data_IF_536748355624
#
_entry.id   IF_536748355624
#
_cell.length_a   1.000
_cell.length_b   1.000
_cell.length_c   1.000
_cell.angle_alpha   90.00
_cell.angle_beta   90.00
_cell.angle_gamma   90.00
#
_symmetry.space_group_name_H-M   'P 1'
#
loop_
_entity.id
_entity.type
_entity.pdbx_description
1 polymer ?
#
# COMPACT_ATOMS: atom_id res chain seq x y z
N UNK A 1 -55.58 2.28 15.10
CA UNK A 1 -54.45 1.67 15.92
C UNK A 1 -53.72 1.07 14.69
N UNK A 2 -54.42 0.10 13.73
CA UNK A 2 -53.76 -0.26 12.87
C UNK A 2 -52.54 0.32 11.77
N UNK A 3 -52.71 1.68 12.18
CA UNK A 3 -51.91 2.40 10.79
C UNK A 3 -50.51 3.05 12.12
N UNK A 4 -50.65 3.19 13.59
CA UNK A 4 -49.53 2.96 14.44
C UNK A 4 -48.83 1.95 14.42
N UNK A 5 -50.22 0.26 14.56
CA UNK A 5 -48.76 -0.62 14.45
C UNK A 5 -48.02 -0.74 13.36
N UNK A 6 -48.37 -0.37 12.09
CA UNK A 6 -47.14 -0.32 10.73
C UNK A 6 -46.32 0.39 10.99
N UNK A 7 -46.54 1.83 11.95
CA UNK A 7 -45.23 2.79 11.60
C UNK A 7 -44.35 2.53 12.90
N UNK A 8 -44.81 1.92 14.15
CA UNK A 8 -43.56 0.81 14.86
C UNK A 8 -42.95 0.09 13.89
N UNK A 9 -43.63 -0.96 13.19
CA UNK A 9 -42.97 -1.90 12.95
C UNK A 9 -42.15 -1.99 11.50
N UNK A 10 -42.38 -0.42 11.47
CA UNK A 10 -41.35 0.24 9.76
C UNK A 10 -40.31 0.49 10.51
N UNK A 11 -40.05 1.06 12.16
CA UNK A 11 -38.65 1.74 12.91
C UNK A 11 -38.19 0.86 13.17
N UNK A 12 -38.86 -0.53 13.52
CA UNK A 12 -37.89 -1.40 14.29
C UNK A 12 -36.95 -2.17 13.35
N UNK A 13 -37.97 -2.25 11.84
CA UNK A 13 -36.70 -2.77 10.86
C UNK A 13 -35.44 -2.39 10.47
N UNK A 14 -35.11 -0.71 10.81
CA UNK A 14 -34.36 0.07 10.45
C UNK A 14 -32.70 0.25 10.64
N UNK A 15 -32.10 -1.30 11.65
CA UNK A 15 -30.85 -1.26 11.91
C UNK A 15 -30.52 -2.90 11.94
N UNK A 16 -30.05 -3.64 11.10
CA UNK A 16 -29.45 -4.45 11.23
C UNK A 16 -28.15 -3.91 10.67
N UNK A 17 -26.89 -3.77 11.85
CA UNK A 17 -25.92 -3.33 11.44
C UNK A 17 -25.37 -4.53 10.80
N UNK A 18 -24.86 -4.69 9.62
CA UNK A 18 -24.09 -5.75 9.32
C UNK A 18 -23.02 -5.61 10.08
N UNK A 19 -22.33 -6.11 11.34
CA UNK A 19 -21.23 -5.94 11.38
C UNK A 19 -20.46 -7.09 10.39
N UNK A 20 -19.25 -6.32 10.21
CA UNK A 20 -18.21 -6.65 9.13
C UNK A 20 -17.23 -7.53 9.41
N UNK A 21 -17.13 -8.39 8.95
CA UNK A 21 -16.15 -9.89 9.46
C UNK A 21 -14.91 -9.91 8.64
N UNK A 22 -13.80 -10.10 9.40
CA UNK A 22 -12.83 -10.80 8.65
C UNK A 22 -12.26 -12.09 7.65
N UNK A 23 -13.67 -12.47 7.64
CA UNK A 23 -14.44 -13.90 6.74
C UNK A 23 -14.50 -13.36 5.68
N UNK A 24 -15.35 -12.35 5.64
CA UNK A 24 -16.18 -11.91 4.37
C UNK A 24 -15.69 -10.59 4.05
N UNK A 25 -14.18 -10.69 3.87
CA UNK A 25 -13.46 -9.49 3.02
C UNK A 25 -13.47 -9.31 1.53
N UNK A 26 -14.14 -9.54 1.42
CA UNK A 26 -14.23 -10.15 -0.07
C UNK A 26 -15.70 -9.40 -0.81
N UNK A 27 -16.67 -9.71 0.20
CA UNK A 27 -18.10 -9.31 0.21
C UNK A 27 -17.99 -7.47 0.70
N UNK A 28 -17.24 -7.14 1.71
CA UNK A 28 -17.20 -6.05 2.58
C UNK A 28 -16.57 -4.81 1.84
N UNK A 29 -15.20 -5.51 0.48
CA UNK A 29 -14.85 -4.58 -0.20
C UNK A 29 -15.42 -4.61 -1.94
N UNK A 30 -15.57 -5.82 -2.41
CA UNK A 30 -16.37 -5.56 -3.34
C UNK A 30 -17.82 -5.39 -3.48
N UNK A 31 -18.51 -4.68 -4.21
CA UNK A 31 -19.80 -4.73 -4.92
C UNK A 31 -19.76 -4.73 -5.83
N UNK A 32 -21.03 -5.34 -6.85
CA UNK A 32 -21.02 -5.79 -7.76
C UNK A 32 -20.00 -5.56 -8.95
N UNK A 33 -19.44 -6.80 -8.68
CA UNK A 33 -17.74 -7.12 -8.99
C UNK A 33 -17.23 -5.72 -9.60
N UNK A 34 -16.98 -5.12 -8.37
CA UNK A 34 -15.95 -4.03 -8.56
C UNK A 34 -15.48 -3.51 -6.81
N UNK A 35 -14.25 -3.36 -6.85
CA UNK A 35 -13.61 -3.01 -5.66
C UNK A 35 -14.34 -1.83 -4.96
N UNK A 36 -14.49 -1.27 -4.22
CA UNK A 36 -15.41 -0.04 -4.01
C UNK A 36 -14.34 0.28 -2.63
N UNK A 37 -12.78 -0.35 -2.29
CA UNK A 37 -12.24 0.60 -1.40
C UNK A 37 -10.47 1.08 -2.36
N UNK A 38 -10.59 2.16 -1.23
CA UNK A 38 -9.13 2.52 -1.55
C UNK A 38 -7.89 1.40 -1.19
N UNK A 39 -7.25 1.03 -1.37
CA UNK A 39 -6.43 0.47 -1.06
C UNK A 39 -5.07 1.32 -0.50
N UNK A 40 -4.64 1.63 0.63
CA UNK A 40 -3.32 3.30 1.22
C UNK A 40 -2.61 2.45 1.51
N UNK A 41 -0.95 3.24 1.15
CA UNK A 41 0.31 2.88 1.77
C UNK A 41 0.44 4.38 2.19
N UNK A 42 1.41 4.63 2.72
CA UNK A 42 2.19 5.89 3.66
C UNK A 42 3.08 6.47 2.15
N UNK A 43 3.25 7.71 2.22
CA UNK A 43 4.10 8.03 0.92
C UNK A 43 5.30 8.31 1.07
N UNK A 44 5.67 7.95 2.42
CA UNK A 44 7.47 7.28 2.86
C UNK A 44 6.99 5.51 3.22
N UNK A 45 6.11 5.24 2.33
CA UNK A 45 5.97 3.59 2.81
C UNK A 45 7.49 2.96 2.39
N UNK A 46 7.60 1.44 2.91
CA UNK A 46 9.16 1.01 2.04
C UNK A 46 8.37 0.35 0.86
N UNK A 47 8.55 -0.62 -0.26
CA UNK A 47 9.08 -1.08 -1.07
C UNK A 47 8.04 -2.66 -0.70
N UNK A 48 8.30 -3.27 0.54
CA UNK A 48 7.30 -4.09 1.03
C UNK A 48 5.86 -3.35 1.25
N UNK A 49 5.97 -2.32 1.70
CA UNK A 49 3.80 -2.02 1.53
C UNK A 49 3.87 -1.90 0.38
N UNK A 50 4.41 -1.51 -0.86
CA UNK A 50 3.53 -1.35 -1.96
C UNK A 50 3.45 -2.66 -2.69
N UNK A 51 4.37 -3.72 -2.34
CA UNK A 51 3.90 -5.74 -2.68
C UNK A 51 2.86 -5.81 -1.96
N UNK A 52 2.77 -5.52 -0.26
CA UNK A 52 1.75 -5.52 -0.09
C UNK A 52 0.38 -5.28 -0.40
N UNK A 53 0.25 -4.05 -0.42
CA UNK A 53 -0.88 -3.21 -1.33
C UNK A 53 -1.28 -3.96 -3.04
N UNK A 54 -0.03 -4.54 -3.96
CA UNK A 54 -0.63 -5.05 -4.97
C UNK A 54 -0.94 -6.82 -4.79
N UNK A 55 -0.66 -7.36 -3.70
CA UNK A 55 -1.03 -8.50 -3.00
C UNK A 55 -2.33 -8.55 -2.64
N UNK A 56 -2.87 -7.38 -2.29
CA UNK A 56 -4.70 -7.39 -1.87
C UNK A 56 -5.10 -6.90 -2.87
N UNK A 57 -4.56 -5.79 -3.74
CA UNK A 57 -5.69 -5.68 -5.11
C UNK A 57 -5.63 -6.63 -5.98
N UNK A 58 -4.48 -7.80 -6.18
CA UNK A 58 -4.98 -8.59 -6.65
C UNK A 58 -5.73 -9.91 -6.08
N UNK A 59 -5.71 -9.85 -4.67
CA UNK A 59 -6.59 -10.75 -4.24
C UNK A 59 -8.00 -10.30 -3.98
N UNK A 60 -7.90 -9.22 -4.01
CA UNK A 60 -9.78 -8.80 -3.97
C UNK A 60 -10.20 -8.57 -5.57
N UNK A 61 -9.02 -8.21 -6.46
CA UNK A 61 -8.73 -8.43 -8.33
C UNK A 61 -9.57 -10.16 -8.45
N UNK A 62 -9.88 -11.40 -8.33
CA UNK A 62 -10.15 -12.06 -8.28
C UNK A 62 -11.59 -12.53 -8.02
N UNK A 63 -11.98 -11.55 -7.28
CA UNK A 63 -13.73 -11.87 -6.84
C UNK A 63 -14.22 -10.27 -7.82
N UNK A 64 -13.39 -9.81 -8.76
CA UNK A 64 -14.16 -8.32 -9.63
C UNK A 64 -14.17 -8.43 -11.05
N UNK A 65 -15.06 -8.29 -11.70
CA UNK A 65 -14.92 -8.55 -13.36
C UNK A 65 -14.52 -6.61 -13.75
N UNK A 66 -14.69 -5.76 -13.17
CA UNK A 66 -14.08 -4.52 -13.02
C UNK A 66 -12.92 -4.05 -13.23
N UNK A 67 -12.15 -2.67 -13.78
CA UNK A 67 -10.88 -2.29 -13.88
C UNK A 67 -10.52 -2.27 -12.30
N UNK A 68 -8.96 -2.26 -12.36
CA UNK A 68 -7.93 -2.56 -11.03
C UNK A 68 -7.36 -1.38 -11.21
N UNK A 69 -7.36 -0.07 -12.51
CA UNK A 69 -6.49 0.68 -11.74
C UNK A 69 -7.69 2.05 -10.99
N UNK A 70 -6.23 2.46 -10.58
CA UNK A 70 -6.61 3.69 -9.34
C UNK A 70 -7.12 2.74 -8.44
N UNK A 71 -6.73 2.31 -7.50
CA UNK A 71 -7.69 1.20 -6.49
C UNK A 71 -5.93 1.65 -5.60
N UNK A 72 -5.30 1.20 -5.55
CA UNK A 72 -3.98 1.76 -5.02
C UNK A 72 -3.78 3.20 -4.88
N UNK A 73 -3.79 3.48 -3.43
CA UNK A 73 -3.58 4.89 -3.45
C UNK A 73 -2.08 5.50 -2.51
N UNK A 74 -1.56 6.52 -2.19
CA UNK A 74 -0.67 6.95 -1.25
C UNK A 74 -1.72 7.96 -0.60
N UNK A 75 -1.32 7.93 0.82
CA UNK A 75 -1.99 8.35 1.73
C UNK A 75 -1.70 10.64 1.48
N UNK A 76 -1.51 10.81 0.96
CA UNK A 76 -1.69 12.02 0.00
C UNK A 76 -2.56 12.45 -0.86
N UNK A 77 -2.43 10.77 -1.84
CA UNK A 77 -3.98 11.23 -2.40
C UNK A 77 -5.14 10.92 -1.98
N UNK A 78 -5.46 10.76 -0.63
CA UNK A 78 -6.47 10.22 0.07
C UNK A 78 -6.96 11.56 1.06
N UNK A 79 -7.75 12.59 0.31
CA UNK A 79 -8.48 13.50 0.78
C UNK A 79 -9.57 13.68 2.03
N UNK A 80 -10.06 12.63 2.23
CA UNK A 80 -11.17 12.10 2.71
C UNK A 80 -11.39 10.84 3.21
N UNK A 81 -10.78 10.02 4.46
CA UNK A 81 -10.71 8.81 4.62
C UNK A 81 -12.40 7.99 4.65
N UNK A 82 -13.57 8.98 4.97
CA UNK A 82 -15.37 8.29 4.82
C UNK A 82 -15.63 8.33 3.47
N UNK A 83 -15.22 9.08 2.73
CA UNK A 83 -15.52 9.52 1.11
C UNK A 83 -15.67 7.60 0.31
N UNK A 84 -14.81 6.58 0.73
CA UNK A 84 -14.60 5.44 0.20
C UNK A 84 -14.46 4.28 1.09
N UNK A 85 -14.88 3.09 0.95
CA UNK A 85 -14.17 2.12 2.07
C UNK A 85 -12.86 2.11 2.00
N UNK A 86 -11.51 1.82 2.81
CA UNK A 86 -10.27 1.88 2.71
C UNK A 86 -9.97 0.98 2.99
N UNK A 87 -8.41 0.24 2.89
CA UNK A 87 -7.69 -0.67 3.31
C UNK A 87 -6.26 -0.24 3.19
N UNK A 88 -5.99 -0.07 4.84
CA UNK A 88 -4.99 1.09 5.33
C UNK A 88 -3.53 0.47 5.37
N UNK A 89 -2.53 0.11 4.67
CA UNK A 89 -0.95 -0.65 4.85
C UNK A 89 -0.30 0.14 5.75
N UNK A 90 0.26 -0.30 7.00
CA UNK A 90 1.40 0.14 7.29
C UNK A 90 1.10 0.74 8.83
N UNK A 91 2.33 1.26 10.11
CA UNK A 91 2.24 1.68 10.98
C UNK A 91 1.48 2.74 10.80
N UNK A 92 1.04 3.25 11.93
CA UNK A 92 -0.17 4.78 11.76
C UNK A 92 1.65 5.77 12.40
N UNK A 93 2.39 5.32 12.42
CA UNK A 93 3.59 6.65 12.36
C UNK A 93 4.46 7.10 11.47
N UNK A 94 4.10 6.20 9.88
CA UNK A 94 4.19 6.52 8.65
C UNK A 94 3.16 7.04 8.09
N UNK A 95 2.05 5.94 8.45
CA UNK A 95 0.87 6.12 7.73
C UNK A 95 -0.51 7.22 8.32
N UNK A 96 -0.12 8.14 8.08
CA UNK A 96 -1.47 9.13 8.79
C UNK A 96 -3.14 8.72 8.36
N UNK A 97 -3.36 7.70 7.41
CA UNK A 97 -4.52 7.06 7.02
C UNK A 97 -4.76 6.17 8.37
N UNK A 98 -3.98 5.32 8.40
CA UNK A 98 -3.64 4.46 9.53
C UNK A 98 -3.52 5.06 10.81
N UNK A 99 -3.13 6.23 11.35
CA UNK A 99 -3.40 6.88 12.55
C UNK A 99 -4.41 7.41 12.56
N UNK A 100 -5.39 7.99 12.08
CA UNK A 100 -6.63 8.66 11.68
C UNK A 100 -7.51 7.66 11.93
N UNK A 101 -7.69 6.39 11.05
CA UNK A 101 -8.66 5.23 11.59
C UNK A 101 -8.54 4.74 12.68
N UNK A 102 -7.27 4.69 13.37
CA UNK A 102 -7.65 4.10 14.94
C UNK A 102 -7.05 5.04 15.87
N UNK A 103 -7.69 6.30 15.41
CA UNK A 103 -7.52 7.52 16.18
C UNK A 103 -6.17 7.15 17.23
N UNK A 104 -4.93 6.90 16.74
CA UNK A 104 -3.82 6.63 17.23
C UNK A 104 -3.23 8.15 17.79
N UNK A 105 -2.58 8.27 19.00
CA UNK A 105 -2.08 9.24 19.77
C UNK A 105 -0.37 8.48 20.42
N UNK A 106 -0.38 7.34 20.62
CA UNK A 106 0.94 6.89 21.63
C UNK A 106 1.97 6.97 20.84
N UNK A 107 3.17 6.40 20.94
CA UNK A 107 4.71 5.79 20.49
C UNK A 107 4.74 4.97 19.23
N UNK A 108 5.55 4.87 18.67
CA UNK A 108 5.96 3.66 17.52
C UNK A 108 6.53 2.30 17.81
N UNK A 109 6.17 2.10 19.05
CA UNK A 109 6.50 1.23 20.05
C UNK A 109 5.89 -0.28 19.82
N UNK A 110 5.58 -0.83 18.83
CA UNK A 110 4.48 -1.69 18.57
C UNK A 110 5.08 -3.04 18.30
N UNK A 111 4.83 -3.97 19.52
CA UNK A 111 5.33 -5.68 19.33
C UNK A 111 4.20 -6.66 18.15
N UNK A 112 3.49 -6.22 18.16
CA UNK A 112 2.70 -7.32 17.64
C UNK A 112 2.08 -5.88 15.76
N UNK A 113 1.79 -7.33 15.09
CA UNK A 113 1.30 -6.82 13.86
C UNK A 113 -0.32 -7.14 14.43
N UNK A 114 -1.11 -6.73 13.26
CA UNK A 114 -2.45 -6.37 13.40
C UNK A 114 -3.42 -6.18 12.53
N UNK A 115 -4.34 -6.87 12.25
CA UNK A 115 -5.41 -7.23 10.99
C UNK A 115 -6.33 -6.63 11.92
N UNK A 116 -6.95 -5.14 11.47
CA UNK A 116 -8.18 -5.01 12.03
C UNK A 116 -9.29 -3.88 11.26
N UNK A 117 -10.50 -4.57 11.22
CA UNK A 117 -11.69 -3.93 10.76
C UNK A 117 -12.42 -2.83 11.39
N UNK A 118 -12.47 -1.56 10.70
CA UNK A 118 -13.53 -0.54 11.79
C UNK A 118 -14.62 -0.20 10.73
N UNK A 119 -15.82 -0.37 11.44
CA UNK A 119 -16.84 0.51 11.05
C UNK A 119 -16.94 2.13 11.61
N UNK A 120 -16.23 3.00 10.05
CA UNK A 120 -16.80 4.07 10.33
C UNK A 120 -17.29 5.36 9.99
N UNK A 121 -18.58 6.29 10.49
CA UNK A 121 -19.09 7.12 9.50
C UNK A 121 -19.40 6.11 8.46
N UNK A 122 -20.14 4.85 9.13
CA UNK A 122 -20.65 4.07 7.69
C UNK A 122 -19.65 3.36 6.72
N UNK A 123 -18.54 3.87 6.93
CA UNK A 123 -17.36 3.42 5.94
C UNK A 123 -16.77 2.03 6.32
N UNK A 124 -16.39 1.37 5.57
CA UNK A 124 -15.75 -0.51 6.41
C UNK A 124 -14.20 0.28 6.17
N UNK A 125 -13.82 0.25 7.23
CA UNK A 125 -11.97 0.63 7.16
C UNK A 125 -10.75 -0.60 7.72
N UNK A 126 -10.42 -0.73 6.77
CA UNK A 126 -9.23 -2.49 7.62
C UNK A 126 -7.95 -1.73 7.58
N UNK A 127 -7.70 -1.89 8.79
CA UNK A 127 -6.04 -1.85 8.71
C UNK A 127 -5.26 -2.84 8.80
N UNK A 128 -3.91 -2.84 8.34
CA UNK A 128 -3.15 -3.96 8.16
C UNK A 128 -1.65 -3.36 8.84
N UNK A 129 -1.32 -3.58 9.70
CA UNK A 129 0.28 -3.12 10.60
C UNK A 129 1.01 -4.23 10.94
N UNK A 130 2.21 -4.22 10.49
CA UNK A 130 3.22 -4.59 11.14
C UNK A 130 4.24 -4.24 12.01
N UNK A 131 4.70 -4.72 13.32
CA UNK A 131 6.23 -3.90 13.87
C UNK A 131 7.40 -3.79 12.80
N UNK A 132 7.66 -4.85 11.38
CA UNK A 132 8.47 -4.70 10.69
C UNK A 132 8.30 -4.40 9.04
N UNK A 133 8.59 -3.46 8.44
CA UNK A 133 8.27 -3.75 7.17
C UNK A 133 8.59 -4.62 6.58
N UNK A 134 9.29 -5.74 6.78
CA UNK A 134 9.87 -7.14 6.14
C UNK A 134 8.72 -8.07 6.33
N UNK A 135 7.85 -7.86 7.14
CA UNK A 135 6.66 -8.60 7.56
C UNK A 135 5.31 -8.48 7.23
N UNK A 136 5.19 -7.16 7.09
CA UNK A 136 3.70 -7.05 6.89
C UNK A 136 3.30 -7.63 5.76
N UNK A 137 4.12 -8.02 4.30
CA UNK A 137 3.83 -8.76 3.04
C UNK A 137 3.36 -9.67 3.36
N UNK A 138 4.12 -10.45 4.58
CA UNK A 138 3.29 -12.04 5.00
C UNK A 138 2.14 -11.81 5.99
N UNK A 139 1.84 -11.07 6.90
CA UNK A 139 0.57 -10.86 7.29
C UNK A 139 -0.41 -10.52 6.14
N UNK A 140 -0.28 -9.78 5.57
CA UNK A 140 -1.13 -9.60 3.67
C UNK A 140 -1.35 -11.06 3.39
N UNK A 141 -0.29 -11.65 3.12
CA UNK A 141 -0.71 -12.99 2.51
C UNK A 141 -0.98 -13.90 3.37
N UNK A 142 -1.18 -14.10 4.64
CA UNK A 142 -1.90 -14.95 5.95
C UNK A 142 -2.84 -14.15 5.70
N UNK A 143 -3.83 -13.12 5.33
CA UNK A 143 -4.85 -12.59 5.36
C UNK A 143 -5.65 -13.35 3.95
N UNK A 144 -4.89 -13.25 2.76
CA UNK A 144 -5.44 -14.27 1.39
C UNK A 144 -5.27 -15.01 1.59
N UNK A 145 -4.86 -15.86 2.86
CA UNK A 145 -4.67 -17.12 2.92
C UNK A 145 -5.72 -18.08 3.77
N UNK A 146 -5.62 -17.18 4.67
CA UNK A 146 -6.00 -17.92 5.94
C UNK A 146 -7.49 -17.49 6.25
N UNK A 147 -8.66 -18.41 6.75
CA UNK A 147 -9.45 -17.88 7.19
C UNK A 147 -9.35 -17.31 8.95
N UNK A 148 -9.27 -15.82 8.44
CA UNK A 148 -9.73 -15.23 10.05
C UNK A 148 -11.25 -15.14 9.85
N UNK A 149 -11.55 -14.48 11.06
CA UNK A 149 -12.72 -14.49 11.58
C UNK A 149 -12.93 -13.35 12.77
N UNK A 150 -13.81 -12.90 13.23
CA UNK A 150 -14.27 -11.53 13.46
C UNK A 150 -13.94 -10.52 13.26
N UNK A 151 -13.69 -9.18 13.74
CA UNK A 151 -12.96 -8.33 13.63
C UNK A 151 -11.70 -7.50 13.77
N UNK A 152 -11.18 -8.67 14.15
CA UNK A 152 -9.79 -7.85 14.76
C UNK A 152 -8.60 -9.55 14.96
N UNK A 153 -7.22 -9.56 14.48
CA UNK A 153 -7.00 -10.44 15.03
C UNK A 153 -4.90 -9.94 15.15
N UNK A 154 -4.43 -10.15 16.06
CA UNK A 154 -3.32 -9.59 16.54
C UNK A 154 -2.36 -11.02 16.13
N UNK A 155 -1.52 -10.41 15.30
CA UNK A 155 -0.01 -11.09 14.92
C UNK A 155 0.89 -11.32 15.35
N UNK A 156 1.21 -12.13 16.14
CA UNK A 156 2.89 -12.10 17.33
C UNK A 156 3.83 -12.18 16.58
N UNK A 157 5.07 -11.53 16.93
CA UNK A 157 5.84 -11.89 15.59
C UNK A 157 7.03 -13.07 16.18
N UNK A 158 7.05 -13.66 14.85
CA UNK A 158 8.24 -14.76 15.04
C UNK A 158 9.37 -14.50 15.83
N UNK A 159 9.91 -15.65 16.80
CA UNK A 159 11.17 -15.40 16.75
C UNK A 159 12.29 -14.97 16.08
N UNK A 160 12.22 -15.72 14.61
CA UNK A 160 13.62 -15.03 13.64
C UNK A 160 13.26 -13.64 13.74
N UNK A 161 11.81 -13.16 13.40
CA UNK A 161 11.60 -11.67 13.31
C UNK A 161 11.96 -10.50 14.54
N UNK A 162 11.84 -11.30 15.38
CA UNK A 162 12.22 -10.67 16.88
C UNK A 162 14.01 -10.25 17.00
N UNK A 163 14.65 -11.40 16.75
CA UNK A 163 16.00 -11.69 16.37
C UNK A 163 16.93 -10.54 15.09
N UNK A 164 16.21 -10.86 14.33
CA UNK A 164 16.56 -9.79 13.12
C UNK A 164 16.38 -7.99 13.62
N UNK A 165 15.52 -7.81 14.27
CA UNK A 165 15.05 -6.83 14.54
C UNK A 165 16.11 -6.17 16.07
N UNK A 166 16.21 -7.23 16.80
CA UNK A 166 17.46 -6.65 18.07
C UNK A 166 18.93 -6.63 16.96
N UNK A 167 18.97 -7.70 16.28
CA UNK A 167 20.23 -7.39 14.87
C UNK A 167 20.19 -6.26 14.23
N UNK A 168 19.02 -5.90 14.05
CA UNK A 168 19.12 -4.08 13.69
C UNK A 168 19.22 -3.07 14.27
N UNK A 169 18.37 -2.80 15.57
CA UNK A 169 18.96 -2.40 16.36
C UNK A 169 19.79 -1.98 17.07
N UNK A 170 20.99 -3.14 17.06
CA UNK A 170 22.52 -3.58 17.77
C UNK A 170 23.32 -2.61 16.13
N UNK A 171 23.13 -2.93 15.05
CA UNK A 171 24.05 -2.75 13.79
C UNK A 171 24.11 -1.00 13.66
N UNK A 172 22.19 -0.33 14.46
CA UNK A 172 22.21 1.17 13.86
C UNK A 172 22.71 1.77 15.24
N UNK A 173 23.22 1.04 16.42
CA UNK A 173 24.06 1.66 17.85
C UNK A 173 25.23 1.61 17.14
N UNK A 174 25.47 0.30 16.92
CA UNK A 174 27.07 0.83 16.14
C UNK A 174 27.83 1.47 15.04
N UNK A 175 26.87 1.41 14.55
CA UNK A 175 26.47 2.71 12.72
C UNK A 175 26.73 4.05 13.75
N UNK A 176 25.94 4.41 14.91
CA UNK A 176 26.06 5.82 15.90
C UNK A 176 27.38 6.05 16.06
N UNK A 177 27.67 5.12 17.03
CA UNK A 177 28.83 5.21 17.94
C UNK A 177 30.20 5.37 16.95
N UNK A 178 30.52 4.51 15.26
CA UNK A 178 31.19 5.18 14.85
C UNK A 178 31.43 6.19 13.95
N UNK A 179 30.28 7.40 14.43
CA UNK A 179 30.09 8.54 13.88
C UNK A 179 30.15 9.30 14.57
N UNK A 180 30.49 9.24 15.60
CA UNK A 180 30.99 9.93 17.10
C UNK A 180 32.15 10.36 17.72
N UNK A 181 33.14 9.25 16.87
CA UNK A 181 34.50 9.15 17.03
C UNK A 181 35.08 10.63 16.00
N UNK A 182 35.95 11.47 16.81
CA UNK A 182 36.49 12.15 16.19
C UNK A 182 37.23 12.30 14.63
N UNK A 183 37.44 12.93 14.40
CA UNK A 183 38.17 12.63 13.20
C UNK A 183 39.11 13.57 12.97
N UNK A 184 40.33 12.43 13.25
CA UNK A 184 41.45 13.00 13.68
C UNK A 184 41.87 13.67 12.92
N UNK A 185 42.03 15.57 12.31
CA UNK A 185 42.03 15.84 11.60
C UNK A 185 43.72 15.27 10.76
N UNK A 186 43.76 14.40 9.84
CA UNK A 186 44.66 13.73 9.69
C UNK A 186 45.23 15.14 8.81
N UNK A 187 46.61 15.38 9.08
CA UNK A 187 47.25 16.06 8.63
C UNK A 187 47.46 15.81 6.88
N UNK A 188 46.69 16.83 6.11
CA UNK A 188 46.59 16.58 4.02
C UNK A 188 48.64 16.78 4.34
N UNK A 189 48.98 15.62 3.83
CA UNK A 189 50.06 15.73 2.97
C UNK A 189 49.98 16.39 1.45
N UNK A 190 50.58 17.31 1.25
CA UNK A 190 50.73 18.11 -0.22
C UNK A 190 50.06 17.22 -1.05
N UNK A 191 48.52 17.95 -1.81
CA UNK A 191 48.00 17.83 -2.64
C UNK A 191 49.06 17.63 -4.22
N UNK A 192 49.67 16.63 -4.56
CA UNK A 192 49.95 16.81 -5.61
C UNK A 192 48.36 17.41 -6.99
N UNK A 193 49.01 18.12 -7.35
CA UNK A 193 47.99 19.21 -8.56
C UNK A 193 48.07 18.12 -9.57
N UNK A 194 47.19 17.43 -9.92
CA UNK A 194 46.31 16.74 -10.69
C UNK A 194 46.76 17.81 -11.97
N UNK A 195 47.57 16.96 -12.99
CA UNK A 195 47.71 17.60 -14.67
C UNK A 195 46.33 17.70 -15.09
N UNK A 196 45.75 18.87 -15.71
CA UNK A 196 44.82 19.55 -16.54
C UNK A 196 44.23 17.71 -17.11
N UNK A 197 43.65 17.52 -16.89
CA UNK A 197 42.75 16.67 -17.95
C UNK A 197 42.69 17.39 -19.34
N UNK A 198 43.22 16.08 -20.88
CA UNK A 198 42.82 17.21 -21.48
C UNK A 198 41.29 17.17 -22.00
N UNK A 199 40.96 18.11 -22.44
CA UNK A 199 39.85 18.36 -22.88
C UNK A 199 39.03 17.32 -23.85
N UNK A 200 38.22 16.83 -23.29
CA UNK A 200 37.24 15.57 -24.22
C UNK A 200 36.60 16.39 -25.26
N UNK A 201 37.10 16.03 -26.66
CA UNK A 201 36.22 16.95 -27.90
C UNK A 201 34.76 16.62 -27.61
N UNK A 202 34.28 17.91 -27.85
CA UNK A 202 32.44 18.03 -27.85
C UNK A 202 32.21 16.80 -28.88
N UNK A 203 31.43 16.08 -28.55
CA UNK A 203 30.51 14.79 -28.93
C UNK A 203 29.49 15.58 -29.72
N UNK A 204 29.74 15.95 -30.97
CA UNK A 204 28.14 16.88 -31.65
C UNK A 204 27.28 16.50 -30.96
N UNK A 205 26.00 16.86 -30.75
CA UNK A 205 24.59 16.90 -30.15
C UNK A 205 24.75 16.09 -31.36
N UNK A 206 23.67 15.13 -31.32
CA UNK A 206 23.02 14.36 -32.35
C UNK A 206 22.13 15.05 -32.91
N UNK A 207 21.70 15.28 -34.04
CA UNK A 207 20.58 16.09 -34.69
C UNK A 207 19.51 15.04 -34.71
N UNK A 208 18.45 15.79 -34.09
CA UNK A 208 17.12 15.14 -33.97
C UNK A 208 16.55 15.04 -34.84
N UNK A 209 16.82 13.09 -35.27
CA UNK A 209 16.69 12.30 -36.84
C UNK A 209 14.97 12.78 -36.65
N UNK A 210 14.68 13.25 -37.55
CA UNK A 210 13.39 13.42 -37.77
C UNK A 210 12.46 11.64 -38.10
N UNK A 211 11.45 11.39 -36.91
CA UNK A 211 10.87 10.50 -36.83
C UNK A 211 10.35 10.19 -38.61
N UNK A 212 10.64 8.96 -39.02
CA UNK A 212 9.81 8.43 -40.13
C UNK A 212 8.68 8.44 -40.07
N UNK A 213 7.83 9.33 -40.51
CA UNK A 213 6.01 9.21 -40.53
C UNK A 213 5.23 7.85 -40.96
N UNK A 214 5.09 7.22 -39.81
CA UNK A 214 4.45 5.74 -40.21
C UNK A 214 3.52 6.17 -41.02
N UNK A 215 4.08 5.69 -41.98
CA UNK A 215 2.81 5.51 -43.21
C UNK A 215 1.68 4.02 -42.49
N UNK A 216 0.47 4.44 -42.49
CA UNK A 216 -0.72 3.20 -42.18
C UNK A 216 -0.43 1.91 -42.51
N UNK A 217 0.42 1.44 -41.52
CA UNK A 217 0.47 -0.39 -41.09
C UNK A 217 -1.23 -0.44 -40.83
N UNK A 218 -1.80 0.30 -39.71
CA UNK A 218 -2.74 -0.23 -39.56
C UNK A 218 -4.20 -0.62 -40.41
N UNK A 219 -3.71 -0.09 -41.87
CA UNK A 219 -5.06 0.22 -42.83
C UNK A 219 -4.65 -1.39 -43.29
N UNK A 220 -3.57 -2.12 -43.62
CA UNK A 220 -3.08 -3.07 -44.54
C UNK A 220 -3.91 -4.68 -43.49
N UNK A 221 -3.89 -4.26 -42.19
CA UNK A 221 -4.40 -5.26 -40.97
C UNK A 221 -5.80 -5.11 -41.18
N UNK A 222 -6.82 -4.08 -41.16
CA UNK A 222 -7.64 -4.28 -41.74
C UNK A 222 -8.29 -5.14 -42.44
N UNK A 223 -8.03 -4.93 -43.71
CA UNK A 223 -8.47 -5.43 -45.01
C UNK A 223 -8.28 -6.48 -44.93
N UNK A 224 -7.32 -7.03 -44.41
CA UNK A 224 -6.89 -8.70 -44.46
C UNK A 224 -8.34 -9.36 -43.58
N UNK A 225 -8.47 -8.81 -42.16
CA UNK A 225 -9.30 -9.48 -41.50
C UNK A 225 -10.87 -9.13 -41.98
N UNK A 226 -11.13 -8.63 -42.90
CA UNK A 226 -12.49 -8.12 -43.61
C UNK A 226 -12.58 -9.50 -44.62
N UNK A 227 -11.84 -10.16 -45.11
CA UNK A 227 -11.29 -11.10 -46.17
C UNK A 227 -11.65 -12.15 -45.45
N UNK A 228 -11.75 -12.59 -44.40
CA UNK A 228 -11.65 -13.97 -43.44
C UNK A 228 -13.18 -13.64 -43.17
N UNK A 229 -14.06 -13.24 -43.18
CA UNK A 229 -15.42 -13.29 -42.71
C UNK A 229 -16.44 -13.00 -43.92
N UNK A 230 -16.03 -12.82 -45.16
CA UNK A 230 -17.06 -12.60 -46.33
C UNK A 230 -16.65 -14.03 -47.78
#
# INVERSE_FOLDING_TARGET
MKKIIFLIMLVLCASFVLASDLSNIEDTFVKDGKITASVVVADKGTSSQVLAQLDIINYLGKSTTGSLQGIGKLTSEVSNIYSTDIISIGNPCLNTITKDIMGYTGDCTFTDGLIKLYNKNNKNQLVIYSPSDASIRDIVRSLTTNKYSGTEVIIEPTKEEIEAKKTEELLKKIQEQKEEEPVVEVQEEPVVTPQPAPEIPQTPEPEATKEPQKKNVFVKIFDWFKGLFS
#
